data_IF_442547644119
#
_entry.id   IF_442547644119
#
_cell.length_a   1.000
_cell.length_b   1.000
_cell.length_c   1.000
_cell.angle_alpha   90.00
_cell.angle_beta   90.00
_cell.angle_gamma   90.00
#
_symmetry.space_group_name_H-M   'P 1'
#
loop_
_entity.id
_entity.type
_entity.pdbx_description
1 polymer ?
#
# COMPACT_ATOMS: atom_id res chain seq x y z
N UNK A 1 1.62 -12.63 2.94
CA UNK A 1 2.62 -13.37 3.81
C UNK A 1 4.03 -13.39 3.04
N UNK A 2 5.15 -12.48 3.18
CA UNK A 2 6.33 -12.44 2.42
C UNK A 2 7.33 -13.05 3.69
N UNK A 3 7.80 -13.78 2.90
CA UNK A 3 9.12 -14.38 3.37
C UNK A 3 10.53 -13.31 3.34
N UNK A 4 10.62 -12.84 5.00
CA UNK A 4 11.67 -12.07 5.23
C UNK A 4 12.98 -12.76 4.77
N UNK A 5 13.99 -12.65 3.72
CA UNK A 5 15.17 -12.92 3.12
C UNK A 5 16.06 -12.77 4.43
N UNK A 6 16.22 -11.87 5.43
CA UNK A 6 17.06 -11.38 6.36
C UNK A 6 16.73 -12.06 7.99
N UNK A 7 15.47 -12.10 7.77
CA UNK A 7 14.83 -12.77 9.05
C UNK A 7 15.07 -14.59 9.03
N UNK A 8 15.95 -15.31 9.98
CA UNK A 8 16.27 -16.71 10.24
C UNK A 8 15.20 -16.98 11.17
N UNK A 9 14.56 -17.76 11.65
CA UNK A 9 13.35 -18.04 12.39
C UNK A 9 13.98 -19.55 12.86
N UNK A 10 14.84 -19.40 12.42
CA UNK A 10 15.42 -21.37 12.88
C UNK A 10 15.59 -22.35 11.85
N UNK A 11 16.18 -23.06 12.30
CA UNK A 11 16.44 -24.77 11.36
C UNK A 11 15.29 -25.33 11.94
N UNK A 12 15.00 -26.27 10.71
CA UNK A 12 13.83 -26.79 10.58
C UNK A 12 14.02 -28.69 9.89
N UNK A 13 13.38 -29.77 9.89
CA UNK A 13 13.53 -30.85 9.36
C UNK A 13 13.18 -30.53 7.73
N UNK A 14 13.64 -30.52 6.75
CA UNK A 14 13.04 -30.77 5.11
C UNK A 14 12.05 -31.19 4.83
N UNK A 15 10.93 -31.08 4.17
CA UNK A 15 9.79 -31.37 3.88
C UNK A 15 10.10 -31.54 2.27
N UNK A 16 9.00 -32.47 1.58
CA UNK A 16 9.17 -32.55 0.42
C UNK A 16 8.40 -31.44 -0.12
N UNK A 17 8.72 -30.69 -0.91
CA UNK A 17 8.11 -29.27 -1.59
C UNK A 17 9.51 -27.98 -1.31
N UNK A 18 10.03 -28.51 -0.33
CA UNK A 18 11.30 -27.57 0.35
C UNK A 18 12.04 -27.04 -1.01
N UNK A 19 12.31 -25.50 -1.42
CA UNK A 19 13.51 -25.29 -2.23
C UNK A 19 15.12 -25.67 -1.75
N UNK A 20 15.87 -26.29 -2.59
CA UNK A 20 17.05 -26.57 -2.15
C UNK A 20 17.96 -25.58 -2.07
N UNK A 21 17.72 -24.36 -2.82
CA UNK A 21 18.20 -23.14 -2.35
C UNK A 21 18.19 -23.07 -0.58
N UNK A 22 17.22 -23.74 0.21
CA UNK A 22 16.86 -22.94 1.91
C UNK A 22 17.38 -24.17 1.94
N UNK A 23 18.41 -24.94 1.92
CA UNK A 23 18.89 -26.32 2.65
C UNK A 23 20.16 -25.60 3.14
N UNK A 24 19.79 -25.72 4.42
CA UNK A 24 21.51 -25.40 5.54
C UNK A 24 22.34 -26.74 5.11
N UNK A 25 23.30 -26.50 4.71
CA UNK A 25 24.06 -27.75 4.24
C UNK A 25 24.91 -28.27 5.44
N UNK A 26 25.47 -26.74 6.24
CA UNK A 26 26.40 -26.74 7.81
C UNK A 26 25.28 -27.48 8.94
N UNK A 27 24.21 -27.32 8.79
CA UNK A 27 23.30 -27.90 9.42
C UNK A 27 22.97 -29.36 9.42
N UNK A 28 22.92 -29.22 8.10
CA UNK A 28 22.44 -30.83 8.02
C UNK A 28 23.98 -32.28 8.21
N UNK A 29 24.58 -31.33 7.48
CA UNK A 29 26.28 -32.19 8.37
C UNK A 29 26.07 -32.42 9.57
N UNK A 30 25.83 -31.70 10.46
CA UNK A 30 25.99 -32.36 12.18
C UNK A 30 24.56 -33.39 12.40
N UNK A 31 24.09 -33.53 11.90
CA UNK A 31 23.05 -34.41 12.00
C UNK A 31 23.66 -35.97 11.96
N UNK A 32 23.28 -36.59 12.91
CA UNK A 32 23.93 -38.27 12.99
C UNK A 32 23.11 -38.95 12.17
N UNK A 33 23.82 -40.00 11.54
CA UNK A 33 23.47 -40.48 10.30
C UNK A 33 22.70 -41.89 11.04
N UNK A 34 22.73 -41.98 12.42
CA UNK A 34 22.28 -43.29 13.13
C UNK A 34 20.96 -42.66 14.09
N UNK A 35 19.76 -43.61 13.50
CA UNK A 35 18.87 -44.04 14.15
C UNK A 35 18.12 -42.57 14.78
N UNK A 36 17.63 -41.32 14.11
CA UNK A 36 17.09 -40.42 14.13
C UNK A 36 15.59 -40.73 13.58
N UNK A 37 14.71 -40.38 13.92
CA UNK A 37 13.20 -40.61 12.94
C UNK A 37 12.93 -39.72 12.22
N UNK A 38 13.83 -38.25 11.89
CA UNK A 38 13.73 -37.26 10.78
C UNK A 38 14.78 -37.16 9.46
N UNK A 39 14.54 -36.27 8.75
CA UNK A 39 15.32 -35.85 7.39
C UNK A 39 16.55 -35.60 8.00
N UNK A 40 17.16 -36.28 7.23
CA UNK A 40 18.86 -35.80 7.60
C UNK A 40 19.28 -34.49 7.23
N UNK A 41 17.83 -33.84 6.19
CA UNK A 41 18.51 -32.46 5.48
C UNK A 41 17.63 -31.54 6.60
N UNK A 42 18.62 -30.34 6.87
CA UNK A 42 17.62 -29.45 7.49
C UNK A 42 17.45 -28.06 6.54
N UNK A 43 16.45 -27.59 6.86
CA UNK A 43 16.04 -26.11 5.71
C UNK A 43 16.10 -25.13 7.00
N UNK A 44 16.75 -23.73 6.23
CA UNK A 44 16.43 -22.65 7.16
C UNK A 44 15.27 -22.30 7.40
N UNK A 45 14.23 -22.13 8.46
CA UNK A 45 13.07 -21.89 8.70
C UNK A 45 13.05 -20.08 8.95
N UNK A 46 12.64 -19.74 7.96
CA UNK A 46 12.17 -17.86 8.03
C UNK A 46 11.04 -17.71 8.55
N UNK A 47 10.96 -16.18 9.35
CA UNK A 47 9.92 -16.19 9.69
C UNK A 47 8.86 -15.85 8.64
N UNK A 48 7.58 -15.24 8.63
CA UNK A 48 6.46 -14.63 7.78
C UNK A 48 6.34 -14.06 8.45
N UNK A 49 7.12 -12.84 8.42
CA UNK A 49 6.47 -11.55 8.82
C UNK A 49 5.37 -11.53 8.10
N UNK A 50 4.39 -11.13 8.49
CA UNK A 50 3.14 -10.43 8.59
C UNK A 50 3.69 -9.32 7.43
N UNK A 51 3.24 -9.40 5.78
CA UNK A 51 3.18 -8.40 5.10
C UNK A 51 2.61 -6.92 5.83
N UNK A 52 3.40 -5.97 5.75
CA UNK A 52 3.21 -4.80 6.09
C UNK A 52 2.01 -4.47 5.13
N UNK A 53 0.96 -3.90 5.70
CA UNK A 53 -0.20 -3.48 4.66
C UNK A 53 0.41 -1.57 4.71
N UNK A 54 0.11 -1.17 3.14
CA UNK A 54 -0.20 0.43 3.12
C UNK A 54 -1.33 0.93 2.21
N UNK A 55 -2.20 1.40 2.79
CA UNK A 55 -3.57 1.53 1.61
C UNK A 55 -2.93 3.49 1.39
N UNK A 56 -3.00 3.87 0.72
CA UNK A 56 -2.43 5.09 -0.33
C UNK A 56 -3.66 5.60 -0.59
N UNK A 57 -4.76 6.98 -0.30
CA UNK A 57 -5.69 7.64 -1.14
C UNK A 57 -5.47 8.64 -1.43
N UNK A 58 -5.71 9.16 -2.92
CA UNK A 58 -5.82 10.40 -3.36
C UNK A 58 -7.57 10.76 -3.04
N UNK A 59 -7.94 12.15 -2.88
CA UNK A 59 -8.91 12.51 -2.85
C UNK A 59 -8.38 14.12 -3.63
N UNK A 60 -9.10 13.88 -4.59
CA UNK A 60 -9.46 15.06 -5.41
C UNK A 60 -10.62 16.30 -5.56
N UNK A 61 -11.09 15.98 -4.38
CA UNK A 61 -12.27 16.80 -3.89
C UNK A 61 -11.78 18.14 -3.53
N UNK A 62 -11.73 19.23 -4.09
CA UNK A 62 -11.83 20.59 -3.87
C UNK A 62 -13.25 20.88 -2.41
N UNK A 63 -12.46 21.89 -1.44
CA UNK A 63 -13.25 22.70 -0.61
C UNK A 63 -14.56 23.65 -1.26
N UNK A 64 -15.11 23.71 -1.05
CA UNK A 64 -16.46 24.82 -1.27
C UNK A 64 -15.71 26.05 -0.88
N UNK A 65 -15.95 26.65 -1.90
CA UNK A 65 -15.21 28.12 -1.93
C UNK A 65 -13.93 28.69 -2.25
N UNK A 66 -13.67 27.35 -2.45
CA UNK A 66 -12.31 27.19 -3.05
C UNK A 66 -11.86 28.20 -4.38
N UNK A 67 -10.75 28.82 -4.33
CA UNK A 67 -10.21 29.98 -5.22
C UNK A 67 -9.42 29.76 -5.92
N UNK A 68 -9.14 28.50 -5.66
CA UNK A 68 -8.26 27.97 -7.01
C UNK A 68 -8.66 27.95 -8.56
N UNK A 69 -7.72 28.09 -8.70
CA UNK A 69 -7.69 28.51 -10.56
C UNK A 69 -7.88 26.48 -11.02
N UNK A 70 -8.32 26.69 -12.51
CA UNK A 70 -8.57 25.20 -12.83
C UNK A 70 -6.81 24.80 -13.28
N UNK A 71 -5.94 26.14 -13.71
CA UNK A 71 -4.34 25.55 -13.86
C UNK A 71 -4.05 24.91 -12.29
N UNK A 72 -4.17 25.55 -11.63
CA UNK A 72 -3.36 25.33 -10.08
C UNK A 72 -3.71 24.24 -9.57
N UNK A 73 -5.11 23.86 -9.74
CA UNK A 73 -5.61 22.96 -9.63
C UNK A 73 -5.29 21.68 -10.16
N UNK A 74 -5.17 21.76 -11.53
CA UNK A 74 -4.33 20.44 -12.45
C UNK A 74 -3.09 20.22 -11.75
N UNK A 75 -2.36 21.29 -11.56
CA UNK A 75 -0.73 21.02 -11.29
C UNK A 75 -0.50 20.23 -9.71
N UNK A 76 -1.69 20.83 -8.74
CA UNK A 76 -1.71 19.87 -8.11
C UNK A 76 -1.81 18.73 -7.58
N UNK A 77 -2.71 18.61 -8.81
CA UNK A 77 -3.54 17.10 -8.56
C UNK A 77 -2.12 15.96 -9.20
N UNK A 78 -1.61 16.88 -10.73
CA UNK A 78 -0.93 16.35 -10.70
C UNK A 78 0.58 15.76 -10.14
N UNK A 79 1.27 16.89 -9.47
CA UNK A 79 1.83 16.66 -7.84
C UNK A 79 1.71 15.92 -7.29
N UNK A 80 0.31 15.65 -6.44
CA UNK A 80 -0.25 14.54 -5.73
C UNK A 80 0.18 13.36 -6.07
N UNK A 81 -0.67 12.45 -7.45
CA UNK A 81 -0.46 11.39 -8.45
C UNK A 81 0.86 11.27 -8.46
N UNK A 82 2.08 12.75 -7.96
CA UNK A 82 3.57 12.10 -8.33
C UNK A 82 3.71 11.30 -7.45
N UNK A 83 3.93 12.26 -6.62
CA UNK A 83 3.55 12.10 -5.09
C UNK A 83 3.47 10.36 -4.73
N UNK A 84 2.12 10.18 -4.98
CA UNK A 84 1.43 8.43 -4.62
C UNK A 84 2.49 7.74 -5.55
N UNK A 85 2.77 7.57 -6.67
CA UNK A 85 3.44 7.18 -7.66
C UNK A 85 4.76 6.74 -6.88
N UNK A 86 5.38 7.66 -6.31
CA UNK A 86 6.71 7.55 -5.65
C UNK A 86 6.66 6.79 -4.62
N UNK A 87 5.81 7.30 -3.73
CA UNK A 87 4.97 6.69 -2.37
C UNK A 87 5.17 5.18 -3.33
N UNK A 88 4.19 4.54 -3.88
CA UNK A 88 3.40 3.23 -3.73
C UNK A 88 5.47 2.73 -4.63
N UNK A 89 5.61 2.90 -5.29
CA UNK A 89 7.25 1.86 -5.70
C UNK A 89 7.66 1.90 -4.83
N UNK A 90 8.27 3.12 -3.92
CA UNK A 90 9.02 3.25 -2.99
C UNK A 90 8.59 1.85 -1.62
N UNK A 91 7.24 2.28 -1.18
CA UNK A 91 7.11 0.86 -0.72
C UNK A 91 6.68 -0.22 -0.61
N UNK A 92 6.48 -0.20 -2.05
CA UNK A 92 6.69 -2.00 -2.77
C UNK A 92 7.82 -2.49 -2.96
N UNK A 93 9.04 -1.51 -3.07
CA UNK A 93 10.46 -2.06 -3.33
C UNK A 93 11.06 -2.16 -2.01
N UNK A 94 10.56 -1.53 -0.53
CA UNK A 94 10.66 -1.81 0.59
C UNK A 94 10.10 -2.90 0.97
N UNK A 95 9.57 -3.53 0.51
CA UNK A 95 8.43 -4.79 1.18
C UNK A 95 6.95 -4.99 1.16
N UNK A 96 6.31 -3.69 1.00
CA UNK A 96 4.97 -3.55 1.82
C UNK A 96 4.46 -4.30 0.52
N UNK A 97 3.00 -4.63 0.99
CA UNK A 97 2.11 -4.78 0.57
C UNK A 97 0.62 -3.02 0.17
N UNK A 98 1.24 -3.00 -0.77
CA UNK A 98 0.82 -1.49 -1.12
C UNK A 98 -0.62 -1.66 -2.44
N UNK A 99 -1.91 -0.89 -1.46
CA UNK A 99 -3.09 -0.79 -2.49
C UNK A 99 -3.17 0.84 -2.73
N UNK A 100 -3.80 1.15 -3.56
CA UNK A 100 -4.48 2.55 -3.95
C UNK A 100 -6.01 2.48 -4.36
N UNK A 101 -6.21 3.61 -3.74
CA UNK A 101 -8.04 4.28 -4.52
C UNK A 101 -7.56 5.81 -4.54
N UNK A 102 -8.49 6.51 -5.24
CA UNK A 102 -8.78 7.37 -5.74
C UNK A 102 -10.41 7.50 -5.77
N UNK A 103 -10.91 8.88 -5.70
CA UNK A 103 -12.84 9.69 -6.38
C UNK A 103 -11.94 10.13 -7.63
N UNK A 104 -11.45 10.04 -8.47
CA UNK A 104 -11.58 10.40 -9.34
C UNK A 104 -12.42 9.69 -10.52
N UNK A 105 -12.71 10.13 -11.70
CA UNK A 105 -13.44 9.42 -13.00
C UNK A 105 -11.89 9.07 -13.95
N UNK A 106 -12.13 7.81 -14.11
CA UNK A 106 -11.02 7.02 -15.38
C UNK A 106 -11.77 7.74 -16.53
N UNK A 107 -10.78 7.92 -17.37
CA UNK A 107 -11.10 8.13 -19.10
C UNK A 107 -12.12 7.65 -19.50
N UNK A 108 -12.47 5.97 -19.05
CA UNK A 108 -13.54 5.67 -19.49
C UNK A 108 -14.86 5.49 -18.82
N UNK A 109 -15.07 6.23 -18.07
CA UNK A 109 -16.23 6.88 -17.07
C UNK A 109 -16.38 6.20 -15.59
N UNK A 110 -15.48 5.06 -15.27
CA UNK A 110 -15.50 4.41 -14.09
C UNK A 110 -14.92 5.47 -13.01
N UNK A 111 -16.28 5.37 -11.93
CA UNK A 111 -16.40 6.52 -11.37
C UNK A 111 -15.29 6.57 -9.55
N UNK A 112 -14.13 5.32 -9.85
CA UNK A 112 -13.71 5.22 -8.60
C UNK A 112 -12.33 4.28 -8.90
N UNK A 113 -10.84 4.88 -9.10
CA UNK A 113 -10.08 3.23 -8.96
C UNK A 113 -10.25 2.84 -7.84
N UNK A 114 -9.87 1.57 -7.54
CA UNK A 114 -9.40 0.92 -6.24
C UNK A 114 -8.64 -0.30 -6.29
N UNK A 115 -7.49 -0.07 -6.19
CA UNK A 115 -6.98 -1.46 -5.99
C UNK A 115 -6.38 -2.18 -4.80
N UNK A 116 -6.46 -3.45 -4.45
CA UNK A 116 -5.86 -4.58 -3.09
C UNK A 116 -5.08 -3.71 -3.05
N UNK A 117 -4.47 -4.73 -1.34
CA UNK A 117 -2.87 -4.40 -1.02
C UNK A 117 -1.89 -5.31 -1.27
N UNK A 118 -1.24 -5.68 -2.54
CA UNK A 118 -0.32 -6.23 -3.65
C UNK A 118 1.14 -5.52 -3.45
N UNK A 119 1.82 -6.92 -3.66
CA UNK A 119 3.47 -6.54 -3.42
C UNK A 119 4.42 -7.13 -5.08
N UNK A 120 3.66 -6.88 -6.15
CA UNK A 120 4.29 -7.98 -7.42
C UNK A 120 4.55 -6.24 -8.03
N UNK A 121 5.59 -6.42 -9.06
CA UNK A 121 6.16 -5.71 -10.46
C UNK A 121 4.77 -5.12 -11.04
N UNK A 122 3.72 -6.15 -11.49
CA UNK A 122 2.64 -6.33 -12.01
C UNK A 122 1.53 -5.38 -11.58
N UNK A 123 1.92 -5.36 -10.53
CA UNK A 123 0.62 -4.65 -9.48
C UNK A 123 1.11 -3.23 -9.86
N UNK A 124 2.37 -3.00 -9.32
CA UNK A 124 2.95 -1.47 -9.66
C UNK A 124 2.36 -1.09 -11.26
N UNK A 125 2.93 -1.82 -11.83
CA UNK A 125 2.49 -1.22 -13.23
C UNK A 125 1.15 -1.43 -13.53
N UNK A 126 -0.09 -1.99 -12.60
CA UNK A 126 -1.33 -1.98 -13.16
C UNK A 126 -1.73 -0.45 -12.34
N UNK A 127 -1.20 0.07 -11.36
CA UNK A 127 -1.52 1.02 -10.56
C UNK A 127 -1.19 2.06 -11.06
N UNK A 128 -0.09 2.06 -11.68
CA UNK A 128 0.69 3.17 -12.69
C UNK A 128 -0.52 3.61 -13.88
N UNK A 129 -0.53 2.47 -14.82
CA UNK A 129 -1.04 2.59 -15.69
C UNK A 129 -2.74 3.46 -15.32
N UNK A 130 -3.30 2.98 -14.58
CA UNK A 130 -4.70 3.45 -13.80
C UNK A 130 -4.04 5.22 -13.50
N UNK A 131 -3.13 5.43 -13.12
CA UNK A 131 -2.93 6.81 -12.33
C UNK A 131 -2.79 8.00 -13.94
N UNK A 132 -2.36 7.43 -14.70
CA UNK A 132 -1.70 7.50 -16.27
C UNK A 132 -3.06 8.26 -16.92
N UNK A 133 -4.48 7.22 -16.66
CA UNK A 133 -5.66 7.44 -17.46
C UNK A 133 -6.57 8.28 -16.07
N UNK A 134 -6.25 9.07 -14.99
CA UNK A 134 -7.14 9.56 -14.19
C UNK A 134 -7.42 11.12 -14.85
N UNK A 135 -8.63 11.41 -14.37
CA UNK A 135 -9.15 12.80 -14.83
C UNK A 135 -9.43 13.23 -13.35
N UNK A 136 -8.85 14.32 -12.55
CA UNK A 136 -8.87 15.00 -11.54
C UNK A 136 -10.44 16.06 -11.84
N UNK A 137 -11.26 15.25 -11.95
CA UNK A 137 -12.95 16.29 -12.13
C UNK A 137 -14.02 14.75 -11.25
N UNK A 138 -14.79 15.89 -10.83
CA UNK A 138 -16.12 14.88 -10.45
C UNK A 138 -16.04 13.60 -10.10
N UNK A 139 -15.28 13.22 -8.79
CA UNK A 139 -15.50 11.67 -8.97
C UNK A 139 -16.40 11.16 -7.17
N UNK A 140 -16.60 10.31 -7.26
CA UNK A 140 -17.55 9.97 -6.28
C UNK A 140 -17.17 10.45 -4.46
N UNK A 141 -17.87 10.30 -3.63
CA UNK A 141 -17.47 10.84 -2.20
C UNK A 141 -16.31 10.14 -1.70
N UNK A 142 -15.52 10.95 -1.42
CA UNK A 142 -14.41 10.65 -0.52
C UNK A 142 -14.50 9.49 0.71
N UNK A 143 -15.62 10.24 1.61
CA UNK A 143 -16.12 9.55 2.64
C UNK A 143 -16.72 8.27 2.50
N UNK A 144 -17.53 8.34 0.97
CA UNK A 144 -17.95 6.93 0.77
C UNK A 144 -16.89 5.81 0.32
N UNK A 145 -15.79 6.17 -0.31
CA UNK A 145 -14.76 5.30 -0.69
C UNK A 145 -14.26 5.08 0.59
N UNK A 146 -13.41 5.88 1.65
CA UNK A 146 -13.26 5.38 3.11
C UNK A 146 -14.44 4.45 4.11
N UNK A 147 -15.86 4.53 3.82
CA UNK A 147 -16.77 4.04 4.18
C UNK A 147 -16.90 2.33 3.64
N UNK A 148 -16.54 2.00 2.52
CA UNK A 148 -16.62 1.19 1.83
C UNK A 148 -15.00 0.36 2.42
N UNK A 149 -14.11 0.84 2.39
CA UNK A 149 -13.07 0.00 3.04
C UNK A 149 -13.46 -0.34 4.75
N UNK A 150 -14.10 0.61 5.39
CA UNK A 150 -14.20 0.07 6.94
C UNK A 150 -15.24 -0.70 6.91
N UNK A 151 -16.54 -0.85 6.20
CA UNK A 151 -17.30 -2.04 5.85
C UNK A 151 -16.83 -3.47 5.73
N UNK A 152 -15.62 -3.19 4.63
CA UNK A 152 -14.66 -4.32 4.02
C UNK A 152 -13.87 -5.16 5.22
N UNK A 153 -13.76 -4.21 6.46
CA UNK A 153 -12.96 -4.78 7.49
C UNK A 153 -11.25 -4.58 7.49
N UNK A 154 -11.22 -3.21 6.54
CA UNK A 154 -9.68 -3.16 6.88
C UNK A 154 -8.91 -2.45 8.06
N UNK A 155 -7.82 -3.58 8.52
CA UNK A 155 -7.59 -3.50 9.68
C UNK A 155 -6.01 -3.66 9.68
N UNK A 156 -5.59 -3.28 11.14
CA UNK A 156 -4.01 -3.35 11.05
C UNK A 156 -3.04 -3.24 9.56
N UNK A 157 -3.62 -1.65 8.92
CA UNK A 157 -2.75 -1.48 7.60
C UNK A 157 -2.26 0.15 8.00
N UNK A 158 -1.34 0.13 7.73
CA UNK A 158 -1.00 2.08 7.07
C UNK A 158 -1.47 2.83 6.49
N UNK A 159 -1.81 3.74 6.19
CA UNK A 159 -3.11 4.74 5.97
C UNK A 159 -2.48 5.69 4.97
N UNK A 160 -2.46 6.68 4.12
CA UNK A 160 -1.77 7.86 3.61
C UNK A 160 -3.30 8.31 2.81
N UNK A 161 -3.59 9.31 3.48
CA UNK A 161 -4.47 9.86 3.07
C UNK A 161 -3.89 11.31 2.12
N UNK A 162 -3.75 11.43 0.92
CA UNK A 162 -3.46 12.99 0.29
C UNK A 162 -4.68 13.84 -0.73
N UNK A 163 -4.76 15.61 0.04
CA UNK A 163 -6.01 15.46 -0.17
C UNK A 163 -5.68 17.16 -0.04
N UNK A 164 -6.71 18.17 -0.65
CA UNK A 164 -6.67 19.23 -0.85
C UNK A 164 -6.44 19.86 0.40
N UNK A 165 -7.98 19.35 1.31
CA UNK A 165 -8.33 19.39 2.05
C UNK A 165 -9.51 18.49 2.86
N UNK A 166 -10.05 18.66 4.05
CA UNK A 166 -10.19 17.53 4.58
C UNK A 166 -11.99 17.88 5.41
N UNK A 167 -13.27 17.65 5.00
CA UNK A 167 -14.45 18.06 5.46
C UNK A 167 -14.84 16.71 6.41
N UNK A 168 -15.65 17.38 7.77
CA UNK A 168 -15.77 16.83 8.66
C UNK A 168 -16.49 15.24 8.38
N UNK A 169 -17.24 15.18 7.38
CA UNK A 169 -17.08 13.53 7.28
C UNK A 169 -16.20 12.65 6.98
N UNK A 170 -15.12 13.06 6.33
CA UNK A 170 -13.65 12.44 5.74
C UNK A 170 -13.25 12.16 7.32
N UNK A 171 -13.38 13.14 8.58
CA UNK A 171 -12.48 13.33 9.45
C UNK A 171 -13.39 12.11 10.71
N UNK A 172 -14.19 12.24 10.36
CA UNK A 172 -15.08 11.24 11.14
C UNK A 172 -15.01 9.41 10.67
N UNK A 173 -14.45 9.02 9.25
CA UNK A 173 -14.69 7.90 8.74
C UNK A 173 -12.86 8.15 9.09
N UNK A 174 -11.36 8.46 8.97
CA UNK A 174 -10.60 8.54 9.16
C UNK A 174 -10.39 8.33 10.87
N UNK A 175 -11.41 8.61 11.90
CA UNK A 175 -11.57 8.39 13.24
C UNK A 175 -12.09 7.12 13.20
N UNK A 176 -12.92 6.97 12.47
CA UNK A 176 -13.24 5.45 12.46
C UNK A 176 -11.90 3.85 12.11
N UNK A 177 -11.61 4.95 11.15
CA UNK A 177 -10.47 3.46 10.89
C UNK A 177 -9.27 3.69 11.91
N UNK A 178 -9.27 4.97 12.49
CA UNK A 178 -8.10 4.79 13.61
C UNK A 178 -8.27 3.28 14.97
N UNK A 179 -10.30 3.56 14.88
CA UNK A 179 -10.37 3.02 15.87
C UNK A 179 -10.66 1.03 15.62
N UNK A 180 -10.37 1.40 14.46
CA UNK A 180 -10.18 -0.38 13.91
C UNK A 180 -8.53 -0.73 13.82
N UNK A 181 -8.24 -0.03 14.57
CA UNK A 181 -6.66 -0.81 14.46
C UNK A 181 -5.63 0.10 13.32
N UNK A 182 -6.02 0.42 12.44
CA UNK A 182 -5.29 1.26 11.44
C UNK A 182 -4.27 2.72 11.80
N UNK A 183 -3.73 2.80 10.80
CA UNK A 183 -2.88 3.82 11.47
C UNK A 183 -3.04 4.88 10.33
N UNK A 184 -3.08 6.42 10.53
CA UNK A 184 -3.92 7.04 9.33
C UNK A 184 -2.67 8.22 9.26
N UNK A 185 -2.50 8.46 8.36
CA UNK A 185 -1.29 9.79 8.43
C UNK A 185 -1.70 10.64 6.97
N UNK A 186 -2.54 11.83 7.04
CA UNK A 186 -2.79 12.62 6.16
C UNK A 186 -1.89 13.91 5.31
N UNK A 187 -1.67 14.05 4.17
CA UNK A 187 -0.93 15.06 3.46
C UNK A 187 -1.76 15.92 2.99
N UNK A 188 -1.61 17.10 3.20
CA UNK A 188 -2.71 18.49 2.06
C UNK A 188 -1.83 18.83 0.90
N UNK A 189 -2.26 18.84 0.17
CA UNK A 189 -1.64 19.91 -0.93
C UNK A 189 -1.75 20.99 -0.82
N UNK A 190 -0.75 21.88 -0.13
CA UNK A 190 -0.68 23.32 -0.56
C UNK A 190 -0.31 23.97 -1.78
N UNK A 191 -0.27 25.41 -1.68
CA UNK A 191 -0.24 25.53 -2.96
C UNK A 191 1.52 26.22 -2.42
N UNK A 192 2.20 25.73 -3.56
CA UNK A 192 3.52 26.04 -3.44
C UNK A 192 3.41 27.75 -3.06
N UNK A 193 3.68 28.43 -3.12
CA UNK A 193 4.09 30.14 -2.78
C UNK A 193 4.98 30.18 -3.72
N UNK A 194 4.43 30.73 -4.68
CA UNK A 194 5.48 31.70 -5.94
C UNK A 194 5.98 32.87 -5.03
N UNK A 195 6.53 32.74 -4.10
CA UNK A 195 7.35 33.59 -3.46
C UNK A 195 8.38 33.55 -4.01
N UNK A 196 9.38 33.82 -5.06
CA UNK A 196 10.61 33.78 -5.32
C UNK A 196 11.35 34.30 -6.70
N UNK A 197 10.73 35.72 -6.57
CA UNK A 197 11.77 36.55 -7.87
C UNK A 197 11.78 35.95 -9.09
#
# INVERSE_FOLDING_TARGET
>A
LFMDPFSLAGIRDYRFGDSVSQINFKASAKVPMTGSSGSPLKVNARDYCASRKLMIYMDFHLPMGSKIDGREYNRRAENGLSFCAALIRDAIYGGFSVGFAANCKAIDGEMSSRFPCESSDAHLIAIMKEMARMNPTDGASFASLLENDIRGGMRDTEVIIIAFDHNEDVLDRITTLEQFGNSVQTVILEGGDEDGQ
#
